data_IF_317080124641
#
_entry.id   IF_317080124641
#
_cell.length_a   1.000
_cell.length_b   1.000
_cell.length_c   1.000
_cell.angle_alpha   90.00
_cell.angle_beta   90.00
_cell.angle_gamma   90.00
#
_symmetry.space_group_name_H-M   'P 1'
#
loop_
_entity.id
_entity.type
_entity.pdbx_description
1 polymer ?
#
# COMPACT_ATOMS: atom_id res chain seq x y z
N UNK A 1 1.96 -27.80 14.33
CA UNK A 1 1.14 -27.29 15.34
C UNK A 1 1.19 -25.99 15.31
N UNK A 2 0.07 -25.03 14.51
CA UNK A 2 0.33 -23.46 14.38
C UNK A 2 0.41 -22.98 16.05
N UNK A 3 1.43 -22.06 16.56
CA UNK A 3 1.43 -21.98 17.61
C UNK A 3 0.00 -21.12 18.27
N UNK A 4 -0.43 -21.58 19.25
CA UNK A 4 -1.64 -20.89 19.94
C UNK A 4 -0.99 -19.66 20.10
N UNK A 5 -1.70 -18.74 19.55
CA UNK A 5 -1.55 -17.10 19.62
C UNK A 5 -2.34 -16.61 21.28
N UNK A 6 -1.28 -16.20 21.79
CA UNK A 6 -1.97 -15.23 23.68
C UNK A 6 -2.46 -14.26 23.15
N UNK A 7 -3.54 -14.12 23.70
CA UNK A 7 -4.57 -12.72 23.18
C UNK A 7 -4.09 -12.01 23.62
N UNK A 8 -3.54 -11.17 22.60
CA UNK A 8 -3.34 -9.31 22.86
C UNK A 8 -4.25 -9.15 23.96
N UNK A 9 -3.70 -8.08 24.70
CA UNK A 9 -4.86 -6.87 25.55
C UNK A 9 -5.50 -6.49 24.76
N UNK A 10 -6.89 -6.47 24.80
CA UNK A 10 -8.11 -6.20 23.76
C UNK A 10 -7.67 -4.75 23.46
N UNK A 11 -7.17 -4.30 22.59
CA UNK A 11 -7.25 -3.17 22.56
C UNK A 11 -8.54 -2.36 21.81
N UNK A 12 -8.64 -0.96 21.91
CA UNK A 12 -9.94 0.01 21.15
C UNK A 12 -10.97 -0.65 22.52
N UNK A 13 -11.62 -1.30 23.45
CA UNK A 13 -12.54 -1.58 24.24
C UNK A 13 -13.55 -2.01 23.56
N UNK A 14 -13.23 -3.25 23.00
CA UNK A 14 -14.65 -3.71 22.00
C UNK A 14 -14.92 -3.48 20.16
N UNK A 15 -13.86 -2.52 20.13
CA UNK A 15 -14.19 -1.76 18.83
C UNK A 15 -14.15 -3.10 17.87
N UNK A 16 -15.19 -3.09 16.61
CA UNK A 16 -15.31 -4.29 15.46
C UNK A 16 -14.69 -3.41 14.59
N UNK A 17 -13.68 -3.74 14.16
CA UNK A 17 -13.00 -3.66 12.63
C UNK A 17 -13.41 -4.78 11.70
N UNK A 18 -14.23 -4.39 10.69
CA UNK A 18 -13.40 -5.24 9.53
C UNK A 18 -12.51 -4.58 8.47
N UNK A 19 -12.15 -5.96 7.53
CA UNK A 19 -11.54 -5.49 6.26
C UNK A 19 -11.87 -6.36 5.05
N UNK A 20 -12.03 -5.84 3.72
CA UNK A 20 -12.58 -5.83 3.09
C UNK A 20 -12.21 -5.02 1.32
N UNK A 21 -12.18 -6.05 0.15
CA UNK A 21 -12.19 -5.42 -0.82
C UNK A 21 -13.12 -5.64 -2.16
N UNK A 22 -12.82 -4.27 -2.56
CA UNK A 22 -14.26 -4.25 -3.49
C UNK A 22 -13.64 -5.27 -5.33
N UNK A 23 -12.85 -5.24 -5.18
CA UNK A 23 -12.24 -6.04 -6.28
C UNK A 23 -13.00 -5.83 -7.69
N UNK A 24 -14.08 -6.61 -8.07
CA UNK A 24 -14.89 -6.43 -9.44
C UNK A 24 -15.82 -6.85 -9.16
N UNK A 25 -16.50 -6.70 -8.09
CA UNK A 25 -17.69 -6.76 -7.21
C UNK A 25 -18.55 -5.67 -8.06
N UNK A 26 -19.87 -5.95 -8.00
CA UNK A 26 -21.07 -4.80 -8.01
C UNK A 26 -20.83 -4.32 -6.76
N UNK A 27 -21.88 -2.52 -6.74
CA UNK A 27 -21.97 -1.79 -5.53
C UNK A 27 -22.99 -2.73 -4.64
N UNK A 28 -23.89 -3.46 -5.21
CA UNK A 28 -24.73 -4.19 -4.70
C UNK A 28 -24.43 -5.38 -4.00
N UNK A 29 -23.81 -6.22 -4.60
CA UNK A 29 -22.71 -7.20 -3.25
C UNK A 29 -21.92 -6.66 -2.31
N UNK A 30 -21.29 -5.17 -2.35
CA UNK A 30 -20.59 -5.09 -1.81
C UNK A 30 -21.35 -4.34 -0.50
N UNK A 31 -22.66 -3.72 -1.10
CA UNK A 31 -23.23 -3.60 0.04
C UNK A 31 -23.62 -4.43 0.72
N UNK A 32 -24.36 -5.71 0.43
CA UNK A 32 -24.59 -6.48 1.10
C UNK A 32 -23.92 -7.59 1.72
N UNK A 33 -22.99 -7.47 1.59
CA UNK A 33 -21.35 -8.50 1.97
C UNK A 33 -21.52 -7.32 3.41
N UNK A 34 -21.51 -6.19 3.47
CA UNK A 34 -21.13 -5.05 4.35
C UNK A 34 -22.38 -5.40 5.46
N UNK A 35 -23.61 -5.30 4.82
CA UNK A 35 -24.95 -5.30 6.17
C UNK A 35 -24.73 -7.06 6.67
N UNK A 36 -24.61 -7.73 5.78
CA UNK A 36 -24.58 -9.23 6.55
C UNK A 36 -23.35 -9.15 8.16
N UNK A 37 -22.22 -8.80 7.56
CA UNK A 37 -21.23 -8.11 9.24
C UNK A 37 -21.19 -6.98 9.78
N UNK A 38 -22.82 -6.76 9.98
CA UNK A 38 -23.28 -5.42 10.32
C UNK A 38 -22.61 -3.95 10.55
N UNK A 39 -21.75 -4.34 9.61
CA UNK A 39 -21.30 -2.65 9.29
C UNK A 39 -21.86 -1.70 9.05
N UNK A 40 -21.38 -0.39 10.38
CA UNK A 40 -22.52 0.84 9.92
C UNK A 40 -21.42 1.56 9.24
N UNK A 41 -20.21 1.85 9.18
CA UNK A 41 -19.29 2.86 8.43
C UNK A 41 -18.65 2.19 7.64
N UNK A 42 -17.90 1.99 6.33
CA UNK A 42 -17.30 1.95 5.30
C UNK A 42 -15.68 3.16 5.37
N UNK A 43 -15.22 2.73 5.46
CA UNK A 43 -13.56 3.56 5.76
C UNK A 43 -13.08 3.63 4.24
N UNK A 44 -13.68 4.21 3.60
CA UNK A 44 -12.32 3.66 2.06
C UNK A 44 -11.05 4.67 2.66
N UNK A 45 -10.11 3.52 2.01
CA UNK A 45 -8.51 3.61 2.55
C UNK A 45 -7.92 3.71 1.17
N UNK A 46 -8.23 4.00 -0.01
CA UNK A 46 -8.03 3.82 -1.64
C UNK A 46 -7.38 5.05 -1.08
N UNK A 47 -5.98 5.49 -1.62
CA UNK A 47 -4.99 7.03 -1.99
C UNK A 47 -6.31 7.67 -2.45
N UNK A 48 -6.56 6.92 -4.24
CA UNK A 48 -7.06 8.17 -4.83
C UNK A 48 -8.39 7.27 -5.56
N UNK A 49 -9.67 7.14 -4.67
CA UNK A 49 -11.20 6.64 -4.96
C UNK A 49 -11.57 6.37 -6.41
N UNK A 50 -10.78 6.52 -7.26
CA UNK A 50 -11.25 6.95 -8.86
C UNK A 50 -10.67 5.75 -10.06
N UNK A 51 -11.38 5.30 -10.51
CA UNK A 51 -11.04 3.83 -10.95
C UNK A 51 -12.17 4.43 -12.85
N UNK A 52 -11.73 3.55 -13.65
CA UNK A 52 -11.85 3.78 -15.37
C UNK A 52 -12.99 2.57 -15.26
N UNK A 53 -12.06 1.35 -15.25
CA UNK A 53 -12.51 0.02 -15.06
C UNK A 53 -13.77 0.03 -13.92
N UNK A 54 -13.82 0.45 -12.69
CA UNK A 54 -14.95 0.23 -11.82
C UNK A 54 -15.01 1.55 -11.36
N UNK A 55 -15.85 2.48 -12.26
CA UNK A 55 -16.39 3.53 -11.88
C UNK A 55 -17.21 3.53 -10.78
N UNK A 56 -18.26 2.25 -10.42
CA UNK A 56 -19.30 2.41 -9.60
C UNK A 56 -18.49 2.63 -8.49
N UNK A 57 -17.58 1.82 -8.10
CA UNK A 57 -16.76 2.41 -6.49
C UNK A 57 -15.97 4.20 -6.81
N UNK A 58 -16.75 4.56 -7.43
CA UNK A 58 -16.05 6.24 -7.16
C UNK A 58 -16.88 6.44 -6.43
N UNK A 59 -15.75 8.00 -5.73
CA UNK A 59 -16.04 8.37 -4.30
C UNK A 59 -17.77 8.69 -4.26
N UNK A 60 -18.21 9.73 -5.22
CA UNK A 60 -19.28 9.99 -5.19
C UNK A 60 -20.28 8.80 -5.44
N UNK A 61 -20.57 8.50 -6.49
CA UNK A 61 -21.54 7.57 -7.03
C UNK A 61 -21.49 6.29 -5.77
N UNK A 62 -21.02 5.81 -5.23
CA UNK A 62 -20.70 5.14 -4.15
C UNK A 62 -20.81 5.73 -3.02
N UNK A 63 -20.69 6.94 -2.28
CA UNK A 63 -20.86 6.90 -1.51
C UNK A 63 -22.50 7.48 -1.42
N UNK A 64 -23.52 7.89 -2.67
CA UNK A 64 -24.63 8.01 -2.56
C UNK A 64 -25.46 6.29 -2.62
N UNK A 65 -24.81 5.60 -3.49
CA UNK A 65 -25.28 4.30 -2.83
C UNK A 65 -25.25 3.48 -1.91
N UNK A 66 -23.96 3.57 -0.71
CA UNK A 66 -24.09 3.71 0.95
C UNK A 66 -24.86 4.07 1.21
N UNK A 67 -25.45 5.55 1.21
CA UNK A 67 -26.39 6.30 1.93
C UNK A 67 -27.72 5.71 1.64
N UNK A 68 -28.12 5.60 0.42
CA UNK A 68 -29.50 4.85 0.44
C UNK A 68 -29.64 3.60 0.90
N UNK A 69 -28.21 2.79 1.14
CA UNK A 69 -28.11 1.63 2.22
C UNK A 69 -28.20 1.92 3.47
N UNK A 70 -28.10 3.36 4.15
CA UNK A 70 -28.02 3.28 5.06
C UNK A 70 -26.60 3.14 5.75
N UNK A 71 -25.54 3.02 5.10
CA UNK A 71 -24.07 2.86 5.24
C UNK A 71 -23.67 4.30 5.66
N UNK A 72 -22.71 4.90 6.01
CA UNK A 72 -21.72 5.88 6.48
C UNK A 72 -20.47 5.55 4.91
N UNK A 73 -20.06 6.90 4.77
CA UNK A 73 -18.98 6.41 3.89
C UNK A 73 -17.87 7.55 4.43
N UNK A 74 -16.79 7.27 4.75
CA UNK A 74 -15.64 8.03 4.87
C UNK A 74 -14.19 7.75 4.32
N UNK A 75 -13.61 8.73 3.56
CA UNK A 75 -12.83 8.45 2.88
C UNK A 75 -11.26 9.31 3.77
N UNK A 76 -10.61 8.19 4.40
CA UNK A 76 -9.54 8.14 5.11
C UNK A 76 -7.95 7.99 4.32
N UNK A 77 -7.66 8.73 3.62
CA UNK A 77 -6.72 8.86 2.23
C UNK A 77 -5.17 8.66 2.94
N UNK A 78 -5.35 9.04 4.10
CA UNK A 78 -3.90 9.24 5.05
C UNK A 78 -3.64 7.71 5.24
N UNK A 79 -4.66 6.44 5.33
CA UNK A 79 -4.43 5.13 5.32
C UNK A 79 -4.12 4.78 4.02
N UNK A 80 -4.03 5.51 3.10
CA UNK A 80 -3.81 5.07 1.47
C UNK A 80 -2.50 4.60 1.55
N UNK A 81 -2.37 3.50 0.50
CA UNK A 81 -1.03 2.84 -0.03
C UNK A 81 -0.05 3.04 -1.14
N UNK A 82 -0.80 4.06 -1.64
CA UNK A 82 -0.09 4.73 -2.60
C UNK A 82 1.33 5.79 -2.20
N UNK A 83 2.52 5.30 -1.57
CA UNK A 83 3.18 5.69 -0.56
C UNK A 83 4.90 5.68 -1.44
N UNK A 84 5.98 6.24 -1.51
CA UNK A 84 6.86 6.18 -2.17
C UNK A 84 8.02 5.86 -0.98
N UNK A 85 9.33 4.52 -1.30
CA UNK A 85 9.95 3.97 -0.56
C UNK A 85 10.78 5.55 0.01
N UNK A 86 11.51 5.10 1.14
CA UNK A 86 12.92 5.97 1.43
C UNK A 86 13.67 4.87 1.01
N UNK A 87 15.02 5.74 0.04
CA UNK A 87 15.88 5.13 -0.15
C UNK A 87 17.13 4.26 0.81
N UNK A 88 16.64 4.71 1.92
CA UNK A 88 17.47 4.04 3.10
C UNK A 88 16.48 3.21 4.27
N UNK A 89 15.37 3.00 3.65
CA UNK A 89 14.45 1.82 4.27
C UNK A 89 15.42 0.66 4.62
N UNK A 90 15.82 0.90 5.39
CA UNK A 90 16.72 -0.94 6.36
C UNK A 90 15.53 -1.49 6.83
N UNK A 91 14.59 -0.55 7.95
CA UNK A 91 13.77 -0.76 8.69
C UNK A 91 12.82 -1.80 8.04
N UNK A 92 12.33 -1.60 6.59
CA UNK A 92 11.06 -2.26 5.94
C UNK A 92 11.87 -3.06 4.63
N UNK A 93 13.21 -3.11 5.06
CA UNK A 93 13.77 -4.39 3.46
C UNK A 93 13.37 -5.49 3.54
N UNK A 94 12.70 -5.88 4.23
CA UNK A 94 11.98 -7.47 3.82
C UNK A 94 10.96 -7.63 2.72
N UNK A 95 10.75 -6.19 2.31
CA UNK A 95 9.36 -6.15 1.53
C UNK A 95 10.21 -5.79 0.29
N UNK A 96 10.56 -6.87 -0.64
CA UNK A 96 11.00 -6.68 -2.19
C UNK A 96 10.54 -5.14 -3.08
N UNK A 97 8.95 -5.73 -2.93
CA UNK A 97 8.33 -4.59 -3.83
C UNK A 97 7.87 -2.98 -3.04
N UNK A 98 8.46 -2.67 -3.58
CA UNK A 98 9.24 -0.81 -3.33
C UNK A 98 7.44 -0.43 -2.95
N UNK A 99 6.48 -0.75 -3.60
CA UNK A 99 5.56 0.12 -3.38
C UNK A 99 4.69 -0.55 -1.32
N UNK A 100 5.08 -1.62 -1.66
CA UNK A 100 4.77 -2.27 0.00
C UNK A 100 5.71 -2.25 0.93
N UNK A 101 7.09 -1.58 0.54
CA UNK A 101 8.18 -0.84 1.22
C UNK A 101 7.86 0.45 1.72
N UNK A 102 7.73 1.65 0.67
CA UNK A 102 6.99 2.89 0.93
C UNK A 102 5.50 2.94 1.65
N UNK A 103 5.10 1.92 1.68
CA UNK A 103 4.00 1.72 2.62
C UNK A 103 4.22 1.72 3.76
N UNK A 104 5.08 0.48 3.91
CA UNK A 104 5.67 -0.11 5.10
C UNK A 104 6.70 1.40 6.22
N UNK A 105 6.89 2.26 5.25
CA UNK A 105 8.05 3.28 5.71
C UNK A 105 6.78 4.39 6.83
N UNK A 106 5.70 4.70 5.60
CA UNK A 106 5.08 5.72 5.62
C UNK A 106 4.23 5.27 6.89
N UNK A 107 3.70 4.02 7.21
CA UNK A 107 3.33 3.37 8.70
C UNK A 107 3.95 4.04 9.90
N UNK A 108 5.04 4.32 9.71
CA UNK A 108 5.72 4.81 11.08
C UNK A 108 5.30 6.47 10.83
N UNK A 109 5.23 6.72 10.17
CA UNK A 109 4.55 8.49 10.34
C UNK A 109 3.66 9.27 10.97
N UNK A 110 3.26 10.48 11.21
CA UNK A 110 2.46 10.86 11.79
C UNK A 110 1.23 11.15 11.33
N UNK A 111 1.33 11.14 9.57
CA UNK A 111 -0.03 11.01 8.68
C UNK A 111 -0.73 9.54 8.78
N UNK A 112 -0.03 8.10 9.03
CA UNK A 112 -0.39 7.09 9.31
C UNK A 112 -1.25 7.07 10.88
N UNK A 113 -0.33 7.88 12.24
CA UNK A 113 -0.92 7.84 12.89
C UNK A 113 -2.44 8.32 13.26
N UNK A 114 -2.65 9.74 12.22
CA UNK A 114 -3.44 10.65 12.28
C UNK A 114 -4.76 9.66 11.78
N UNK A 115 -4.73 8.87 10.64
CA UNK A 115 -5.42 8.21 10.21
C UNK A 115 -6.00 7.29 11.24
N UNK A 116 -4.95 6.64 11.80
CA UNK A 116 -5.70 5.41 12.70
C UNK A 116 -6.01 5.90 13.63
N UNK A 117 -6.28 7.67 14.16
CA UNK A 117 -6.60 7.89 15.21
C UNK A 117 -8.18 8.36 14.53
N UNK A 118 -8.77 8.97 13.22
CA UNK A 118 -9.45 8.87 12.84
C UNK A 118 -10.60 7.85 12.58
N UNK A 119 -9.56 6.42 12.36
CA UNK A 119 -10.53 5.28 12.38
C UNK A 119 -11.18 4.89 13.84
N UNK A 120 -10.21 5.14 15.11
CA UNK A 120 -10.30 4.76 16.19
C UNK A 120 -11.72 5.77 16.79
N UNK A 121 -11.90 6.86 15.96
CA UNK A 121 -13.09 7.75 16.49
C UNK A 121 -14.24 7.46 15.59
N UNK A 122 -14.30 6.85 14.23
CA UNK A 122 -15.43 5.88 13.58
C UNK A 122 -15.76 4.59 14.80
N UNK A 123 -14.74 3.99 14.91
CA UNK A 123 -15.21 3.06 15.67
C UNK A 123 -15.62 2.65 17.13
N UNK A 124 -15.60 3.87 17.33
CA UNK A 124 -16.66 4.03 18.57
C UNK A 124 -17.98 4.42 18.49
N UNK A 125 -18.35 4.48 16.78
CA UNK A 125 -19.66 5.06 16.89
C UNK A 125 -20.58 3.61 16.53
N UNK A 126 -20.13 2.50 16.16
CA UNK A 126 -19.84 1.73 15.56
C UNK A 126 -19.29 0.11 14.87
N UNK A 127 -19.85 -0.45 14.15
CA UNK A 127 -18.77 -1.72 13.17
C UNK A 127 -18.15 -1.08 12.18
N UNK A 128 -17.00 -0.36 11.70
CA UNK A 128 -16.62 -0.21 10.62
C UNK A 128 -15.44 -1.25 9.95
N UNK A 129 -15.52 -1.50 8.65
CA UNK A 129 -15.00 -2.00 7.31
C UNK A 129 -13.96 -1.02 6.91
N UNK A 130 -13.02 -1.17 7.20
CA UNK A 130 -11.99 -0.44 5.62
C UNK A 130 -12.00 -1.34 4.47
N UNK A 131 -11.50 -0.79 3.64
CA UNK A 131 -11.80 -1.18 1.86
C UNK A 131 -10.46 -0.40 1.33
N UNK A 132 -10.41 -1.12 0.68
CA UNK A 132 -9.03 -1.24 -0.93
C UNK A 132 -9.59 -1.87 -1.87
N UNK A 133 -8.72 -1.80 -3.38
CA UNK A 133 -9.40 -1.87 -4.39
C UNK A 133 -8.92 -4.00 -4.61
N UNK A 134 -8.09 -4.14 -4.62
CA UNK A 134 -7.67 -5.24 -4.63
C UNK A 134 -8.61 -7.01 -3.67
N UNK A 135 -8.97 -7.48 -3.98
CA UNK A 135 -9.44 -8.62 -3.37
C UNK A 135 -9.15 -9.48 -2.56
N UNK A 136 -7.66 -9.88 -3.22
CA UNK A 136 -6.75 -10.80 -2.27
C UNK A 136 -6.05 -9.48 -1.29
N UNK A 137 -6.47 -9.95 0.03
CA UNK A 137 -5.54 -9.41 1.08
C UNK A 137 -3.95 -9.34 1.51
N UNK A 138 -3.34 -9.80 0.51
CA UNK A 138 -2.09 -10.33 0.54
C UNK A 138 -1.15 -9.43 -0.34
N UNK A 139 -2.06 -9.13 -0.96
CA UNK A 139 -1.84 -8.15 -2.58
C UNK A 139 -1.78 -6.73 -2.66
N UNK A 140 -2.17 -5.87 -1.19
CA UNK A 140 -2.53 -4.61 -0.91
C UNK A 140 -2.74 -4.13 0.20
N UNK A 141 -2.34 -3.11 0.41
CA UNK A 141 -1.94 -2.06 1.92
C UNK A 141 -2.84 -2.49 3.03
N UNK A 142 -4.20 -2.60 2.99
CA UNK A 142 -4.63 -3.17 3.86
C UNK A 142 -3.95 -4.21 4.66
N UNK A 143 -3.26 -5.22 4.31
CA UNK A 143 -2.83 -5.91 5.22
C UNK A 143 -1.80 -5.47 6.64
N UNK A 144 -0.87 -4.27 6.08
CA UNK A 144 -0.26 -3.59 6.57
C UNK A 144 -0.67 -2.49 7.86
N UNK A 145 -2.17 -1.74 7.30
CA UNK A 145 -3.34 -1.39 8.00
C UNK A 145 -3.55 -2.16 9.19
N UNK A 146 -4.10 -3.34 9.26
CA UNK A 146 -4.33 -4.66 10.14
C UNK A 146 -3.14 -4.63 10.51
N UNK A 147 -2.44 -4.96 10.25
CA UNK A 147 -0.88 -5.26 11.16
C UNK A 147 -0.48 -4.47 12.20
N UNK A 148 -0.87 -2.74 11.87
CA UNK A 148 -0.75 -2.05 12.77
C UNK A 148 -1.79 -1.41 13.83
N UNK A 149 -3.12 -2.07 13.32
CA UNK A 149 -3.71 -2.70 14.57
C UNK A 149 -4.10 -3.44 15.56
N UNK A 150 -3.61 -4.54 14.34
CA UNK A 150 -2.67 -6.08 15.61
C UNK A 150 -2.49 -5.33 16.74
N UNK A 151 -1.15 -4.83 16.35
CA UNK A 151 0.16 -3.93 17.08
C UNK A 151 -0.80 -3.15 18.33
N UNK A 152 -1.90 -3.26 18.14
CA UNK A 152 -2.53 -1.79 18.94
C UNK A 152 -3.62 -3.18 20.06
N UNK A 153 -4.04 -4.41 19.72
CA UNK A 153 -4.63 -5.08 20.18
C UNK A 153 -5.77 -5.15 19.70
N UNK A 154 -6.15 -4.50 18.41
CA UNK A 154 -7.62 -4.68 17.40
C UNK A 154 -7.60 -6.01 16.88
N UNK A 155 -8.78 -6.25 17.19
CA UNK A 155 -9.04 -7.43 16.30
C UNK A 155 -9.96 -6.92 14.97
N UNK A 156 -8.97 -7.31 13.73
CA UNK A 156 -10.04 -7.05 12.46
C UNK A 156 -10.14 -8.77 11.82
N UNK A 157 -10.98 -8.49 11.52
CA UNK A 157 -11.87 -9.58 10.66
C UNK A 157 -11.84 -9.09 9.36
N UNK A 158 -11.31 -10.22 8.25
CA UNK A 158 -11.45 -9.94 7.04
C UNK A 158 -12.75 -10.50 6.70
N UNK A 159 -13.59 -9.97 5.57
CA UNK A 159 -14.85 -10.41 5.16
C UNK A 159 -14.68 -11.03 3.60
N UNK A 160 -14.90 -12.63 3.76
CA UNK A 160 -14.62 -13.00 2.64
C UNK A 160 -15.96 -13.59 1.91
N UNK A 161 -17.17 -13.81 2.50
CA UNK A 161 -18.19 -14.22 2.09
C UNK A 161 -19.49 -13.14 3.25
N UNK A 162 -20.69 -13.56 2.94
CA UNK A 162 -21.67 -13.12 4.04
C UNK A 162 -21.83 -13.36 5.13
N UNK A 163 -21.31 -14.46 4.96
CA UNK A 163 -21.16 -15.28 6.53
C UNK A 163 -19.97 -16.02 7.03
N UNK A 164 -18.65 -15.44 6.36
CA UNK A 164 -17.77 -15.63 6.93
C UNK A 164 -16.88 -14.25 6.76
N UNK A 165 -16.36 -14.19 7.82
CA UNK A 165 -15.06 -13.20 7.84
C UNK A 165 -13.87 -14.09 8.86
N UNK A 166 -12.77 -13.58 8.61
CA UNK A 166 -11.65 -14.22 9.12
C UNK A 166 -10.68 -13.36 9.71
N UNK A 167 -10.44 -13.76 11.21
CA UNK A 167 -9.28 -13.08 11.75
C UNK A 167 -7.53 -12.65 11.30
N UNK A 168 -7.43 -11.65 11.10
CA UNK A 168 -6.28 -11.24 10.36
C UNK A 168 -5.18 -11.95 11.38
N UNK A 169 -4.23 -12.61 10.71
CA UNK A 169 -2.92 -13.02 11.35
C UNK A 169 -1.78 -11.50 10.55
N UNK A 170 -0.79 -11.66 11.06
CA UNK A 170 -0.07 -10.67 10.86
C UNK A 170 1.20 -11.00 9.61
N UNK A 171 1.73 -10.19 9.23
CA UNK A 171 2.20 -11.19 8.39
C UNK A 171 3.83 -11.81 8.87
N UNK A 172 3.95 -12.66 8.63
CA UNK A 172 4.98 -13.56 8.70
C UNK A 172 5.79 -13.11 9.25
N UNK A 173 7.02 -12.45 8.83
CA UNK A 173 8.42 -11.64 9.01
C UNK A 173 7.89 -10.03 9.56
N UNK A 174 6.31 -10.01 9.96
CA UNK A 174 6.42 -8.07 11.09
C UNK A 174 7.56 -8.41 12.01
N UNK A 175 8.14 -7.37 13.09
CA UNK A 175 8.37 -7.50 13.84
C UNK A 175 7.29 -6.28 14.79
N UNK A 176 7.05 -6.86 15.97
CA UNK A 176 6.24 -5.70 16.73
C UNK A 176 6.87 -5.93 17.61
N UNK A 177 6.90 -4.46 18.12
CA UNK A 177 7.63 -3.46 19.25
C UNK A 177 6.92 -2.74 19.95
N UNK A 178 6.33 -2.75 20.79
CA UNK A 178 5.33 -2.39 21.41
C UNK A 178 4.22 -1.71 20.38
N UNK A 179 3.96 -0.61 19.85
CA UNK A 179 2.90 0.04 18.39
C UNK A 179 3.29 0.03 17.63
N UNK A 180 4.75 -0.34 17.70
CA UNK A 180 5.68 0.02 16.20
C UNK A 180 5.67 -1.29 15.68
N UNK A 181 5.40 -1.60 14.24
CA UNK A 181 5.71 -2.94 13.42
C UNK A 181 6.37 -2.56 12.31
N UNK A 182 7.49 -3.04 11.78
CA UNK A 182 8.91 -3.29 10.75
C UNK A 182 8.47 -4.19 10.20
N UNK A 183 9.31 -4.03 9.20
CA UNK A 183 9.34 -5.20 7.97
C UNK A 183 10.69 -5.54 7.61
N UNK A 184 11.71 -6.15 8.45
CA UNK A 184 13.27 -6.61 8.36
C UNK A 184 13.78 -7.99 7.56
N UNK A 185 14.47 -7.93 6.79
CA UNK A 185 14.62 -9.02 6.03
C UNK A 185 15.01 -10.23 7.04
N UNK A 186 13.97 -11.46 6.77
CA UNK A 186 13.68 -12.63 7.49
C UNK A 186 15.60 -13.06 8.03
N UNK A 187 15.69 -13.38 9.18
CA UNK A 187 17.17 -13.91 9.55
C UNK A 187 17.80 -14.85 9.11
N UNK A 188 16.94 -16.34 8.33
CA UNK A 188 17.13 -16.95 7.21
C UNK A 188 17.77 -16.67 6.01
N UNK A 189 17.74 -15.27 5.40
CA UNK A 189 18.47 -14.74 4.34
C UNK A 189 19.41 -13.86 4.72
N UNK A 190 19.69 -13.64 5.88
CA UNK A 190 20.75 -13.17 5.87
C UNK A 190 22.32 -14.00 6.42
N UNK A 191 22.29 -15.41 6.36
CA UNK A 191 23.38 -16.25 6.69
C UNK A 191 23.53 -16.55 5.03
N UNK A 192 23.12 -16.16 4.01
CA UNK A 192 23.20 -16.38 2.99
C UNK A 192 24.50 -15.22 2.00
N UNK A 193 24.40 -14.00 3.01
CA UNK A 193 25.47 -12.97 2.35
C UNK A 193 26.35 -13.07 3.33
N UNK A 194 26.69 -13.87 3.97
CA UNK A 194 27.91 -13.65 5.28
C UNK A 194 29.29 -14.62 4.23
N UNK A 195 30.53 -13.55 4.17
CA UNK A 195 31.28 -13.88 3.19
C UNK A 195 31.61 -15.06 3.84
N UNK A 196 32.26 -16.03 3.01
CA UNK A 196 32.87 -17.43 3.71
C UNK A 196 34.16 -17.14 4.74
N UNK A 197 33.56 -17.85 6.10
CA UNK A 197 35.02 -17.45 6.64
C UNK A 197 36.17 -18.34 6.20
N UNK A 198 37.26 -17.42 6.34
CA UNK A 198 38.48 -18.24 5.92
C UNK A 198 38.89 -19.16 7.13
N UNK A 199 38.82 -20.74 6.59
CA UNK A 199 39.22 -21.38 7.04
C UNK A 199 40.81 -21.14 7.20
N UNK A 200 40.98 -21.24 8.55
CA UNK A 200 42.73 -21.67 9.02
C UNK A 200 43.05 -22.50 8.67
N UNK A 201 43.69 -23.10 7.46
CA UNK A 201 44.54 -24.43 7.64
C UNK A 201 45.66 -24.07 8.83
N UNK A 202 45.43 -24.75 9.61
CA UNK A 202 46.76 -25.62 10.37
C UNK A 202 47.04 -26.79 10.16
N UNK A 203 47.85 -26.71 9.41
CA UNK A 203 49.11 -28.02 9.27
C UNK A 203 50.39 -27.88 8.55
N UNK A 204 51.12 -28.17 8.56
CA UNK A 204 51.87 -28.93 9.70
C UNK A 204 53.73 -28.26 9.41
N UNK A 205 54.61 -27.93 10.01
CA UNK A 205 55.96 -28.19 9.72
C UNK A 205 55.94 -29.40 9.54
N UNK A 206 57.00 -29.38 8.14
CA UNK A 206 57.82 -30.45 8.00
C UNK A 206 59.03 -29.50 7.18
N UNK A 207 60.78 -29.98 7.04
CA UNK A 207 61.56 -29.15 6.33
C UNK A 207 61.97 -29.83 5.45
N UNK A 208 62.96 -28.77 4.03
CA UNK A 208 64.33 -29.20 3.63
C UNK A 208 64.56 -27.62 3.17
N UNK A 209 65.87 -27.34 3.58
CA UNK A 209 66.76 -26.07 2.76
C UNK A 209 67.07 -26.60 1.51
N UNK A 210 67.63 -25.55 0.70
CA UNK A 210 68.63 -25.66 -0.25
C UNK A 210 68.04 -24.68 -1.42
N UNK A 211 68.63 -23.86 -1.87
CA UNK A 211 69.97 -22.87 -1.91
C UNK A 211 69.71 -22.11 -3.08
N UNK A 212 70.70 -20.41 -2.99
CA UNK A 212 71.17 -19.69 -4.24
C UNK A 212 70.50 -19.18 -5.32
N UNK A 213 70.59 -17.65 -6.13
CA UNK A 213 71.21 -16.74 -5.99
C UNK A 213 71.09 -16.08 -7.02
N UNK A 214 71.06 -14.45 -6.82
CA UNK A 214 71.65 -13.87 -8.46
C UNK A 214 69.90 -13.02 -8.39
N UNK A 215 70.24 -11.70 -8.73
CA UNK A 215 70.67 -10.44 -9.04
C UNK A 215 70.02 -10.85 -10.69
N UNK A 216 69.92 -9.56 -11.55
CA UNK A 216 69.75 -7.72 -11.43
C UNK A 216 68.86 -7.04 -11.75
N UNK A 217 68.56 -5.98 -11.59
CA UNK A 217 68.68 -4.94 -12.23
C UNK A 217 68.49 -4.44 -13.83
N UNK A 218 68.19 -2.57 -13.46
CA UNK A 218 67.49 -1.95 -15.11
C UNK A 218 66.18 -1.79 -15.67
N UNK A 219 65.54 -0.84 -15.82
CA UNK A 219 65.89 0.47 -16.81
C UNK A 219 65.20 0.55 -18.13
N UNK A 220 64.50 1.25 -18.40
CA UNK A 220 64.39 2.75 -18.50
C UNK A 220 63.16 3.27 -19.53
N UNK A 221 62.34 4.08 -19.17
CA UNK A 221 62.18 4.97 -20.18
C UNK A 221 61.20 4.65 -21.27
N UNK A 222 60.36 5.89 -21.30
CA UNK A 222 59.62 6.44 -23.02
C UNK A 222 58.23 6.63 -23.32
N UNK A 223 57.64 8.16 -22.59
CA UNK A 223 56.94 8.61 -23.10
C UNK A 223 57.59 9.97 -24.22
N UNK A 224 57.00 10.29 -25.51
CA UNK A 224 55.66 11.62 -25.28
C UNK A 224 54.65 11.88 -26.11
N UNK A 225 53.65 12.64 -25.29
CA UNK A 225 52.84 13.61 -26.21
C UNK A 225 52.62 13.62 -27.43
N UNK A 226 50.94 13.76 -27.85
CA UNK A 226 50.89 14.78 -28.72
C UNK A 226 49.20 14.96 -28.29
N UNK A 227 48.09 16.09 -28.14
CA UNK A 227 47.17 16.34 -28.37
C UNK A 227 46.92 17.33 -29.72
N UNK A 228 46.01 18.25 -30.05
CA UNK A 228 44.88 18.50 -29.06
C UNK A 228 43.67 18.65 -30.35
N UNK A 229 42.53 19.10 -30.28
CA UNK A 229 41.33 20.03 -30.83
C UNK A 229 40.39 19.12 -31.37
N UNK A 230 39.02 19.68 -30.80
CA UNK A 230 38.18 20.63 -30.77
C UNK A 230 36.85 19.88 -31.22
N UNK A 231 35.70 20.61 -30.86
CA UNK A 231 35.42 22.26 -30.74
C UNK A 231 33.90 22.18 -29.54
N UNK A 232 33.73 23.73 -29.18
CA UNK A 232 32.67 24.07 -28.93
C UNK A 232 31.54 24.42 -29.32
N UNK A 233 30.06 24.53 -28.34
CA UNK A 233 29.25 25.51 -28.61
C UNK A 233 28.40 24.80 -29.84
N UNK A 234 26.33 24.69 -29.49
CA UNK A 234 25.76 25.91 -29.15
C UNK A 234 24.33 25.48 -28.69
N UNK A 235 23.92 25.96 -27.40
CA UNK A 235 22.41 26.69 -27.35
C UNK A 235 21.44 26.59 -28.41
N UNK A 236 20.33 26.05 -27.83
CA UNK A 236 19.09 26.31 -27.89
C UNK A 236 17.93 26.05 -27.84
N UNK A 237 17.29 26.00 -27.06
CA UNK A 237 15.66 25.93 -26.79
C UNK A 237 14.75 26.94 -27.34
N UNK A 238 13.43 26.94 -27.57
CA UNK A 238 12.48 26.33 -27.75
C UNK A 238 11.43 26.70 -28.75
N UNK A 239 10.61 26.09 -29.86
CA UNK A 239 9.67 26.66 -30.22
C UNK A 239 8.75 26.04 -30.18
N UNK A 240 7.74 27.02 -29.49
CA UNK A 240 6.16 26.23 -29.93
C UNK A 240 5.55 26.55 -30.84
N UNK A 241 4.35 25.71 -31.21
CA UNK A 241 3.32 25.92 -32.31
C UNK A 241 2.84 24.38 -32.34
N UNK A 242 1.05 24.38 -32.43
CA UNK A 242 0.24 25.24 -32.73
C UNK A 242 -1.00 24.35 -32.52
N UNK A 243 -2.10 25.21 -32.13
CA UNK A 243 -3.68 24.45 -32.21
C UNK A 243 -3.64 23.88 -32.63
N UNK A 244 -4.65 22.31 -32.97
CA UNK A 244 -5.62 22.82 -33.87
C UNK A 244 -6.76 21.75 -33.19
N UNK A 245 -8.09 22.86 -32.94
CA UNK A 245 -9.19 22.62 -32.30
C UNK A 245 -10.12 21.75 -33.12
N UNK A 246 -10.21 20.18 -32.93
CA UNK A 246 -11.46 19.32 -33.75
C UNK A 246 -12.68 19.65 -33.35
N UNK A 247 -13.43 20.43 -34.07
CA UNK A 247 -15.19 20.75 -34.26
C UNK A 247 -15.87 19.10 -33.89
N UNK A 248 -15.92 19.30 -32.46
CA UNK A 248 -17.39 18.21 -32.38
C UNK A 248 -18.76 18.77 -32.38
N UNK A 249 -19.46 18.21 -32.96
CA UNK A 249 -20.83 18.68 -33.67
C UNK A 249 -22.02 18.77 -32.08
N UNK A 250 -22.47 19.31 -31.98
CA UNK A 250 -24.06 19.88 -30.90
C UNK A 250 -24.57 18.15 -31.14
N UNK A 251 -24.77 18.17 -30.16
CA UNK A 251 -26.25 16.62 -30.15
C UNK A 251 -27.51 17.73 -30.12
N UNK A 252 -28.62 17.07 -31.29
CA UNK A 252 -29.75 17.72 -31.09
C UNK A 252 -30.63 17.68 -29.38
N UNK A 253 -31.33 18.94 -29.62
CA UNK A 253 -32.09 19.66 -27.90
C UNK A 253 -33.66 18.42 -27.71
N UNK A 254 -33.51 18.09 -26.73
CA UNK A 254 -34.30 17.23 -26.40
C UNK A 254 -35.27 17.80 -26.04
N UNK A 255 -37.02 17.74 -26.36
CA UNK A 255 -38.11 18.48 -26.14
C UNK A 255 -38.08 18.05 -24.62
N UNK A 256 -38.32 19.60 -23.96
CA UNK A 256 -39.29 19.57 -22.79
C UNK A 256 -40.22 18.77 -22.28
N UNK A 257 -40.87 17.74 -21.66
CA UNK A 257 -41.62 17.32 -20.79
C UNK A 257 -42.35 18.44 -20.31
N UNK A 258 -43.58 18.77 -20.70
CA UNK A 258 -44.69 19.85 -20.11
C UNK A 258 -44.70 19.61 -18.75
N UNK A 259 -44.74 20.67 -17.77
CA UNK A 259 -45.43 20.45 -16.43
C UNK A 259 -46.84 20.21 -16.86
N UNK A 260 -47.05 19.23 -15.73
CA UNK A 260 -48.50 18.99 -15.39
C UNK A 260 -48.45 19.05 -14.47
N UNK A 261 -49.09 19.83 -13.27
CA UNK A 261 -49.87 20.10 -11.98
C UNK A 261 -50.74 21.41 -12.06
N UNK A 262 -52.12 20.77 -11.24
CA UNK A 262 -52.61 19.96 -10.66
C UNK A 262 -54.00 19.73 -10.84
N UNK A 263 -55.08 19.00 -11.26
CA UNK A 263 -56.46 19.19 -11.34
C UNK A 263 -57.00 18.98 -9.45
N UNK A 264 -57.00 19.88 -8.74
CA UNK A 264 -58.29 20.01 -7.82
C UNK A 264 -59.29 18.95 -8.19
N UNK A 265 -59.64 17.78 -7.33
CA UNK A 265 -61.25 17.51 -6.96
C UNK A 265 -61.30 18.00 -5.99
N UNK A 266 -62.18 18.61 -5.54
CA UNK A 266 -63.10 19.08 -4.41
C UNK A 266 -64.29 17.85 -4.71
N UNK A 267 -64.83 17.56 -3.35
CA UNK A 267 -66.32 17.46 -2.92
C UNK A 267 -66.83 15.73 -3.08
N UNK A 268 -67.29 15.39 -2.02
CA UNK A 268 -68.41 15.44 -1.16
C UNK A 268 -68.22 14.37 -0.13
N UNK A 269 -68.70 14.94 1.02
CA UNK A 269 -69.64 14.16 2.15
C UNK A 269 -68.20 13.59 3.04
#
# INVERSE_FOLDING_TARGET
MPAKQRPLARGWSGAEIFAVGHSTRTAKELIELLRAHGVATLADIRTVPRSRTNPQFNLEPFGRALAKAGLRHVHLAELGGRRKARRDSDLNAGWRNASFRGFADYVQSEGFARGLEALRKLAKQGPVAIMCAEGNRWRCHRSLVADALYARGVVVQHIESATRARPHTPTPFARIRGLKVTYPVPRAERRSDAPPAQQNRRSTADGRRQTAAAEALAESDGAPRNGPSGRRRTASAPKAQVKQRAHRPRPPRRPSPKSLRPSRIRNRR
#
